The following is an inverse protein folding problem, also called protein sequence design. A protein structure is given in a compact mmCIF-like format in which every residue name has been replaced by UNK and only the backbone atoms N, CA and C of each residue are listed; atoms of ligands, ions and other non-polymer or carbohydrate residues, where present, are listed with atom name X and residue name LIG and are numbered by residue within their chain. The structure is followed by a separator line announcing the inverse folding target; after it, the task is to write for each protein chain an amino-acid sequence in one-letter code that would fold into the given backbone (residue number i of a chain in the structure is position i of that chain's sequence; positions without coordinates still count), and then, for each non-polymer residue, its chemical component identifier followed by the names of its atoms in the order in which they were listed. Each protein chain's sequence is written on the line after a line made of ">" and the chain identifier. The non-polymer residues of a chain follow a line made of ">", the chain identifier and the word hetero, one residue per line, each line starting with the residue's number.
data_IF_060970568871
#
_entry.id   IF_060970568871
#
_cell.length_a   1.000
_cell.length_b   1.000
_cell.length_c   1.000
_cell.angle_alpha   90.00
_cell.angle_beta   90.00
_cell.angle_gamma   90.00
#
_symmetry.space_group_name_H-M   'P 1'
#
loop_
_entity.id
_entity.type
_entity.pdbx_description
1 polymer ?
#
# COMPACT_ATOMS: atom_id res chain seq x y z
N UNK A 1 -63.89 -4.35 -9.65
CA UNK A 1 -63.15 -5.07 -10.34
C UNK A 1 -61.78 -4.11 -10.23
N UNK A 2 -61.33 -3.58 -9.30
CA UNK A 2 -60.33 -2.49 -9.58
C UNK A 2 -59.10 -2.53 -8.98
N UNK A 3 -58.60 -3.42 -7.96
CA UNK A 3 -57.84 -3.10 -6.72
C UNK A 3 -56.58 -4.05 -7.30
N UNK A 4 -56.44 -4.86 -8.05
CA UNK A 4 -55.54 -5.91 -8.73
C UNK A 4 -54.46 -5.16 -9.91
N UNK A 5 -54.79 -3.73 -10.01
CA UNK A 5 -53.74 -3.28 -11.34
C UNK A 5 -52.77 -2.32 -10.58
N UNK A 6 -52.98 -1.95 -9.32
CA UNK A 6 -52.24 -1.20 -8.86
C UNK A 6 -50.90 -2.19 -7.98
N UNK A 7 -51.39 -2.88 -7.40
CA UNK A 7 -49.75 -3.24 -7.25
C UNK A 7 -49.21 -4.13 -8.02
N UNK A 8 -49.14 -4.30 -8.86
CA UNK A 8 -48.05 -4.73 -10.20
C UNK A 8 -47.44 -3.86 -10.68
N UNK A 9 -47.54 -2.75 -10.64
CA UNK A 9 -46.36 -1.12 -10.74
C UNK A 9 -46.00 -1.14 -9.89
N UNK A 10 -45.85 -1.21 -8.55
CA UNK A 10 -45.36 -1.13 -7.50
C UNK A 10 -44.14 -2.04 -7.18
N UNK A 11 -44.11 -3.20 -7.27
CA UNK A 11 -43.18 -4.33 -7.79
C UNK A 11 -42.20 -4.39 -8.49
N UNK A 12 -42.52 -3.35 -10.11
CA UNK A 12 -41.73 -3.20 -10.77
C UNK A 12 -40.04 -2.07 -10.79
N UNK A 13 -40.93 -1.28 -9.72
CA UNK A 13 -39.86 -0.22 -9.19
C UNK A 13 -39.27 -0.39 -8.05
N UNK A 14 -39.45 -1.64 -7.24
CA UNK A 14 -38.78 -2.01 -6.39
C UNK A 14 -37.37 -3.21 -6.98
N UNK A 15 -37.69 -3.45 -7.40
CA UNK A 15 -36.84 -4.08 -8.83
C UNK A 15 -35.52 -3.06 -9.46
N UNK A 16 -35.98 -2.45 -9.75
CA UNK A 16 -35.20 -1.47 -10.69
C UNK A 16 -34.24 -0.56 -9.57
N UNK A 17 -34.33 -0.71 -8.15
CA UNK A 17 -33.68 0.05 -7.15
C UNK A 17 -32.48 -0.80 -6.36
N UNK A 18 -33.32 -2.27 -6.55
CA UNK A 18 -31.65 -3.43 -5.96
C UNK A 18 -30.44 -3.41 -6.78
N UNK A 19 -30.76 -3.16 -7.54
CA UNK A 19 -29.98 -3.21 -9.42
C UNK A 19 -28.76 -2.51 -9.31
N UNK A 20 -28.88 -0.70 -9.05
CA UNK A 20 -28.39 0.14 -8.92
C UNK A 20 -27.10 0.15 -8.04
N UNK A 21 -27.11 0.00 -6.41
CA UNK A 21 -26.29 -0.93 -5.97
C UNK A 21 -25.06 -1.69 -5.79
N UNK A 22 -24.97 -2.52 -6.84
CA UNK A 22 -23.88 -3.14 -7.21
C UNK A 22 -22.52 -3.02 -7.90
N UNK A 23 -22.29 -2.00 -8.22
CA UNK A 23 -21.08 -1.13 -8.58
C UNK A 23 -20.43 -0.16 -7.38
N UNK A 24 -20.32 -0.30 -6.45
CA UNK A 24 -19.49 0.30 -5.41
C UNK A 24 -18.00 -0.38 -5.82
N UNK A 25 -17.46 -0.39 -6.98
CA UNK A 25 -15.69 -0.41 -7.09
C UNK A 25 -15.41 0.50 -5.83
N UNK A 26 -15.07 -0.75 -5.31
CA UNK A 26 -14.36 -0.38 -3.56
C UNK A 26 -12.81 -0.37 -3.55
N UNK A 27 -12.46 0.79 -4.52
CA UNK A 27 -10.67 0.92 -4.60
C UNK A 27 -10.20 1.14 -3.23
N UNK A 28 -9.12 0.79 -2.86
CA UNK A 28 -8.40 0.52 -1.41
C UNK A 28 -7.79 2.20 -1.51
N UNK A 29 -8.06 2.34 -0.25
CA UNK A 29 -7.42 3.76 0.49
C UNK A 29 -6.32 3.94 0.07
N UNK A 30 -5.82 5.07 0.00
CA UNK A 30 -4.31 6.00 0.14
C UNK A 30 -3.72 4.95 1.58
N UNK A 31 -4.49 5.03 2.91
CA UNK A 31 -4.35 4.75 4.32
C UNK A 31 -4.04 2.89 4.29
N UNK A 32 -4.86 2.28 3.58
CA UNK A 32 -4.64 1.06 3.61
C UNK A 32 -3.57 0.30 2.26
N UNK A 33 -3.34 0.96 1.46
CA UNK A 33 -1.96 0.83 0.38
C UNK A 33 -0.61 1.38 1.49
N UNK A 34 -0.78 2.12 2.25
CA UNK A 34 0.12 2.86 2.93
C UNK A 34 1.06 1.64 3.74
N UNK A 35 0.01 0.98 4.62
CA UNK A 35 -0.77 0.00 5.21
C UNK A 35 0.15 -1.46 4.94
N UNK A 36 -0.63 -1.87 3.98
CA UNK A 36 0.01 -3.16 3.25
C UNK A 36 1.69 -3.09 2.93
N UNK A 37 1.70 -1.52 2.06
CA UNK A 37 3.37 -1.70 2.09
C UNK A 37 4.24 -1.34 3.31
N UNK A 38 3.78 -0.93 4.59
CA UNK A 38 4.16 -1.51 5.63
C UNK A 38 4.35 -2.51 6.19
N UNK A 39 3.47 -3.53 6.31
CA UNK A 39 3.29 -4.98 6.42
C UNK A 39 4.07 -5.70 5.47
N UNK A 40 4.52 -5.32 4.26
CA UNK A 40 5.70 -6.32 3.69
C UNK A 40 6.97 -5.28 3.33
N UNK A 41 6.83 -4.21 4.20
CA UNK A 41 8.66 -3.82 4.67
C UNK A 41 8.69 -4.27 6.63
N UNK A 42 8.11 -4.69 6.86
CA UNK A 42 8.29 -4.80 8.35
C UNK A 42 9.41 -6.01 8.33
N UNK A 43 8.85 -6.99 7.94
CA UNK A 43 10.01 -8.17 8.42
C UNK A 43 11.20 -8.14 7.75
N UNK A 44 11.92 -7.14 7.08
CA UNK A 44 12.96 -7.13 6.32
C UNK A 44 13.54 -5.84 7.23
N UNK A 45 12.67 -5.17 7.97
CA UNK A 45 13.18 -4.06 8.90
C UNK A 45 14.35 -4.46 10.01
N UNK A 46 15.14 -4.39 10.42
CA UNK A 46 15.82 -4.29 11.75
C UNK A 46 14.99 -3.93 13.20
N UNK A 47 14.01 -3.35 13.10
CA UNK A 47 14.06 -2.00 14.00
C UNK A 47 12.60 -1.98 14.18
N UNK A 48 11.79 -2.89 12.82
CA UNK A 48 10.58 -3.32 13.48
C UNK A 48 9.46 -2.02 13.79
N UNK A 49 9.71 -0.90 13.13
CA UNK A 49 9.19 0.33 13.85
C UNK A 49 8.96 1.22 12.69
N UNK A 50 7.66 1.64 12.44
CA UNK A 50 6.77 2.04 11.25
C UNK A 50 7.60 3.71 11.06
N UNK A 51 7.80 4.37 12.58
CA UNK A 51 8.19 5.25 13.15
C UNK A 51 9.44 6.05 12.49
N UNK A 52 10.45 4.94 12.17
CA UNK A 52 11.42 5.27 11.72
C UNK A 52 11.31 5.72 10.16
N UNK A 53 10.21 5.40 9.54
CA UNK A 53 10.27 5.78 8.14
C UNK A 53 8.61 6.93 7.69
N UNK A 54 8.91 7.52 6.40
CA UNK A 54 7.93 8.54 6.47
C UNK A 54 7.39 8.16 4.71
N UNK A 55 6.22 7.84 4.54
CA UNK A 55 5.36 8.65 2.80
C UNK A 55 6.13 9.60 2.42
N UNK A 56 7.24 9.17 1.46
CA UNK A 56 7.58 9.78 0.46
C UNK A 56 6.54 10.51 -0.62
N UNK A 57 6.23 9.25 -1.47
CA UNK A 57 4.81 9.28 -2.16
C UNK A 57 4.25 8.29 -1.78
N UNK A 58 2.67 8.71 -1.94
CA UNK A 58 1.55 7.53 -2.04
C UNK A 58 0.50 8.26 -3.34
N UNK A 59 0.29 7.66 -4.35
CA UNK A 59 -0.64 8.10 -5.18
C UNK A 59 -1.01 6.74 -6.42
N UNK A 60 -2.39 7.08 -7.20
CA UNK A 60 -2.54 5.79 -7.88
C UNK A 60 -1.58 6.11 -9.62
N UNK A 61 -1.09 5.10 -10.04
CA UNK A 61 -0.41 5.55 -11.31
C UNK A 61 -0.84 4.35 -11.90
N UNK A 62 -1.02 4.18 -13.24
CA UNK A 62 -0.63 3.34 -14.20
C UNK A 62 1.11 2.61 -13.95
N UNK A 63 0.88 0.78 -14.46
CA UNK A 63 2.14 0.40 -14.15
C UNK A 63 3.22 1.39 -15.25
N UNK A 64 2.78 1.41 -16.54
CA UNK A 64 3.82 1.74 -17.76
C UNK A 64 4.66 2.82 -16.65
N UNK A 65 4.28 3.56 -16.10
CA UNK A 65 5.03 4.79 -15.44
C UNK A 65 5.98 4.38 -14.66
N UNK A 66 5.97 3.31 -13.58
CA UNK A 66 7.21 2.77 -13.00
C UNK A 66 7.40 1.43 -13.13
N UNK A 67 7.00 0.68 -14.02
CA UNK A 67 7.43 -0.66 -14.10
C UNK A 67 8.91 -1.29 -14.30
N UNK A 68 9.73 -0.33 -14.62
CA UNK A 68 11.37 -0.06 -14.58
C UNK A 68 11.83 -0.41 -13.47
N UNK A 69 11.09 0.70 -12.52
CA UNK A 69 11.55 0.30 -11.20
C UNK A 69 11.79 -1.03 -10.80
N UNK A 70 10.77 -1.47 -10.73
CA UNK A 70 10.52 -2.97 -10.42
C UNK A 70 10.88 -4.35 -11.10
N UNK A 71 11.40 -3.50 -12.24
CA UNK A 71 12.32 -4.86 -13.24
C UNK A 71 13.64 -4.73 -12.97
N UNK A 72 13.99 -3.88 -12.25
CA UNK A 72 15.57 -4.24 -12.28
C UNK A 72 15.51 -5.50 -10.42
N UNK A 73 16.16 -6.46 -11.06
CA UNK A 73 16.38 -7.73 -10.24
C UNK A 73 17.40 -6.88 -8.95
N UNK A 74 17.96 -6.11 -9.05
CA UNK A 74 19.02 -5.65 -8.44
C UNK A 74 18.74 -5.45 -6.95
N UNK A 75 17.67 -5.08 -6.66
CA UNK A 75 17.01 -4.16 -5.29
C UNK A 75 16.27 -5.51 -4.66
N UNK A 76 16.45 -6.88 -4.92
CA UNK A 76 15.17 -7.97 -4.48
C UNK A 76 15.22 -9.49 -4.46
N UNK A 77 16.54 -9.10 -3.73
CA UNK A 77 16.80 -10.60 -3.51
C UNK A 77 16.51 -11.28 -1.79
N UNK A 78 17.79 -10.53 -1.07
CA UNK A 78 17.97 -10.12 0.39
C UNK A 78 18.22 -9.06 0.97
N UNK A 79 17.47 -9.37 1.98
CA UNK A 79 17.88 -7.58 2.86
C UNK A 79 18.08 -8.71 4.65
N UNK A 80 19.17 -8.80 4.74
CA UNK A 80 19.76 -8.78 6.32
C UNK A 80 19.55 -10.21 6.38
N UNK A 81 20.00 -11.54 5.18
CA UNK A 81 19.18 -13.02 5.54
C UNK A 81 17.67 -12.97 5.66
N UNK A 82 16.70 -12.18 5.40
CA UNK A 82 15.65 -12.02 5.06
C UNK A 82 15.19 -12.04 3.50
N UNK A 83 14.63 -13.43 2.86
CA UNK A 83 14.70 -13.62 1.85
C UNK A 83 13.32 -12.62 1.20
N UNK A 84 13.10 -11.66 0.23
CA UNK A 84 12.02 -10.65 0.13
C UNK A 84 11.38 -11.74 -0.87
N UNK A 85 10.08 -11.50 -0.91
CA UNK A 85 8.85 -12.44 -1.91
C UNK A 85 9.50 -11.57 -3.02
N UNK A 86 9.48 -12.78 -4.01
CA UNK A 86 9.55 -12.52 -5.67
C UNK A 86 8.37 -11.60 -6.15
N UNK A 87 8.58 -10.53 -7.20
CA UNK A 87 7.39 -9.65 -7.83
C UNK A 87 6.66 -10.88 -8.56
N UNK A 88 5.35 -10.12 -8.49
CA UNK A 88 4.00 -11.24 -9.31
C UNK A 88 4.03 -10.22 -10.40
N UNK A 89 3.51 -11.12 -11.54
CA UNK A 89 3.37 -10.00 -12.85
C UNK A 89 2.95 -8.69 -12.95
N UNK A 90 3.31 -7.95 -13.31
CA UNK A 90 2.45 -6.46 -13.44
C UNK A 90 1.68 -6.48 -14.50
N UNK A 91 0.32 -6.27 -14.54
CA UNK A 91 -0.49 -5.80 -15.71
C UNK A 91 -0.42 -4.36 -15.96
N UNK A 92 -0.23 -4.51 -17.02
CA UNK A 92 -0.05 -2.41 -17.91
C UNK A 92 -1.42 -2.12 -17.88
N UNK A 93 -2.33 -2.26 -17.82
CA UNK A 93 -3.94 -2.39 -18.16
C UNK A 93 -4.31 -1.68 -16.91
N UNK A 94 -3.89 -1.86 -15.64
CA UNK A 94 -4.41 -2.25 -14.37
C UNK A 94 -4.04 -0.22 -14.16
N UNK A 95 -4.53 -0.07 -12.90
CA UNK A 95 -4.26 1.07 -12.02
C UNK A 95 -3.29 0.38 -10.50
N UNK A 96 -2.75 1.10 -10.28
CA UNK A 96 -1.78 0.67 -8.72
C UNK A 96 -1.89 1.82 -7.77
N UNK A 97 -1.70 1.72 -6.41
CA UNK A 97 -1.20 2.05 -5.56
C UNK A 97 0.53 2.17 -5.61
N UNK A 98 1.12 2.86 -6.09
CA UNK A 98 2.68 3.41 -5.92
C UNK A 98 2.76 3.96 -4.60
N UNK A 99 3.05 3.25 -3.80
CA UNK A 99 3.76 3.56 -2.37
C UNK A 99 5.44 3.57 -2.35
N UNK A 100 5.86 5.01 -1.90
CA UNK A 100 7.25 4.93 -1.41
C UNK A 100 7.65 5.47 -0.62
N UNK A 101 8.05 4.45 0.70
CA UNK A 101 9.08 4.22 2.24
C UNK A 101 9.82 4.94 2.05
N UNK A 102 10.10 6.27 2.33
CA UNK A 102 11.74 6.44 3.03
C UNK A 102 12.06 6.22 4.29
N UNK A 103 13.23 6.24 4.75
CA UNK A 103 14.15 6.38 5.85
C UNK A 103 13.95 7.97 6.49
N UNK A 104 13.13 8.40 7.60
CA UNK A 104 13.05 9.48 8.66
C UNK A 104 14.64 9.65 8.81
N UNK A 105 14.89 10.57 8.29
CA UNK A 105 16.20 11.34 8.55
C UNK A 105 16.89 11.41 10.01
N UNK A 106 17.18 11.33 11.10
CA UNK A 106 17.86 11.80 12.29
C UNK A 106 17.80 13.27 12.28
N UNK A 107 16.71 13.62 12.74
CA UNK A 107 16.82 15.15 13.12
C UNK A 107 17.30 14.91 14.68
N UNK A 108 18.30 15.15 15.10
CA UNK A 108 18.39 15.21 16.75
C UNK A 108 17.23 15.90 17.64
N UNK A 109 16.41 15.60 18.03
CA UNK A 109 15.35 16.17 18.78
C UNK A 109 15.84 16.77 19.99
N UNK A 110 15.95 18.48 20.31
CA UNK A 110 15.98 18.95 21.62
C UNK A 110 15.67 18.44 22.63
N UNK A 111 16.43 17.89 23.31
CA UNK A 111 15.55 16.95 24.40
C UNK A 111 14.59 17.79 25.49
N UNK A 112 13.82 18.29 24.77
CA UNK A 112 13.32 19.45 26.03
C UNK A 112 12.03 18.28 26.71
N UNK A 113 11.22 17.09 26.30
CA UNK A 113 10.67 16.34 27.07
C UNK A 113 10.55 15.65 25.92
N UNK A 114 11.40 14.34 26.52
CA UNK A 114 10.85 12.80 26.48
C UNK A 114 9.49 12.63 27.23
N UNK A 115 8.71 12.38 26.38
CA UNK A 115 7.45 11.51 26.61
C UNK A 115 7.59 9.94 27.28
N UNK A 116 7.69 9.77 28.27
CA UNK A 116 8.62 8.44 29.02
C UNK A 116 7.70 7.40 28.19
N UNK A 117 6.55 7.48 27.34
CA UNK A 117 5.73 6.44 26.58
C UNK A 117 6.02 6.65 25.27
N UNK A 118 6.69 7.26 24.53
CA UNK A 118 7.41 7.71 22.92
C UNK A 118 8.61 6.61 22.73
N UNK A 119 7.78 5.54 21.83
CA UNK A 119 9.09 4.34 21.53
C UNK A 119 10.38 5.00 21.12
N UNK A 120 11.35 4.70 21.71
CA UNK A 120 12.86 5.61 21.19
C UNK A 120 13.10 5.25 19.83
N UNK A 121 13.36 6.47 18.42
CA UNK A 121 13.71 6.47 17.27
C UNK A 121 14.62 5.87 16.95
N UNK A 122 15.18 4.42 17.17
CA UNK A 122 16.09 3.51 16.72
C UNK A 122 16.19 3.73 15.51
N UNK A 123 17.42 4.39 14.40
CA UNK A 123 16.84 4.33 13.19
C UNK A 123 17.66 2.91 12.85
N UNK A 124 16.76 2.36 11.83
CA UNK A 124 17.08 1.43 10.60
C UNK A 124 17.50 1.77 9.71
N UNK A 125 19.22 1.90 9.56
CA UNK A 125 19.92 2.62 9.00
C UNK A 125 20.09 1.66 7.28
N UNK A 126 19.68 0.42 7.53
CA UNK A 126 20.04 -0.46 6.52
C UNK A 126 19.17 -0.31 5.10
N UNK A 127 17.95 0.06 5.62
CA UNK A 127 17.05 0.47 4.77
C UNK A 127 16.74 1.64 4.26
N UNK A 128 17.48 2.81 3.42
CA UNK A 128 17.29 3.96 3.36
C UNK A 128 15.91 4.23 2.34
N UNK A 129 15.57 3.49 1.25
CA UNK A 129 14.50 3.42 0.50
C UNK A 129 13.39 2.16 0.07
N UNK A 130 11.86 2.42 0.13
CA UNK A 130 11.54 1.02 -0.17
C UNK A 130 10.33 2.00 -1.50
N UNK A 131 10.12 0.97 -2.16
CA UNK A 131 9.06 0.98 -3.27
C UNK A 131 7.96 -0.16 -2.92
N UNK A 132 6.53 0.10 -3.27
CA UNK A 132 5.76 -0.62 -3.74
C UNK A 132 4.75 -0.59 -4.70
N UNK A 133 4.35 -1.51 -5.05
CA UNK A 133 3.44 -1.47 -6.36
C UNK A 133 2.06 -2.48 -5.37
N UNK A 134 0.96 -1.79 -5.31
CA UNK A 134 0.06 -2.29 -4.31
C UNK A 134 -1.24 -2.15 -5.73
N UNK A 135 -2.02 -3.46 -5.65
CA UNK A 135 -3.15 -3.58 -6.26
C UNK A 135 -4.00 -2.71 -5.95
N UNK A 136 -4.77 -1.78 -7.09
CA UNK A 136 -5.89 -0.61 -6.60
C UNK A 136 -7.02 -1.18 -5.97
N UNK A 137 -7.43 -2.55 -6.59
CA UNK A 137 -8.54 -3.18 -6.11
C UNK A 137 -8.41 -4.03 -5.25
N UNK A 138 -7.73 -4.77 -4.87
CA UNK A 138 -7.41 -5.82 -4.23
C UNK A 138 -6.73 -5.60 -2.94
N UNK A 139 -5.80 -4.51 -2.45
CA UNK A 139 -4.84 -3.92 -1.73
C UNK A 139 -3.51 -4.89 -1.61
N UNK A 140 -3.61 -6.17 -2.24
CA UNK A 140 -2.31 -6.74 -2.47
C UNK A 140 -1.03 -6.09 -3.39
N UNK A 141 0.38 -6.49 -2.16
CA UNK A 141 1.61 -6.17 -2.90
C UNK A 141 1.84 -7.12 -4.23
N UNK A 142 2.00 -6.36 -5.06
CA UNK A 142 2.27 -7.28 -6.27
C UNK A 142 3.86 -6.89 -6.34
N UNK A 143 4.27 -5.93 -6.84
CA UNK A 143 5.79 -5.80 -6.59
C UNK A 143 6.28 -4.89 -5.61
N UNK A 144 7.81 -4.89 -5.24
CA UNK A 144 8.12 -4.16 -4.30
C UNK A 144 9.53 -4.33 -5.08
N UNK A 145 10.45 -3.06 -4.56
CA UNK A 145 11.86 -2.73 -4.52
C UNK A 145 12.49 -1.67 -3.21
N UNK A 146 13.13 -2.89 -2.72
CA UNK A 146 13.96 -2.43 -1.45
C UNK A 146 15.27 -2.31 -1.57
N UNK A 147 15.87 -1.00 -1.18
CA UNK A 147 17.23 -0.66 -1.10
C UNK A 147 17.63 -1.08 0.09
N UNK A 148 18.20 -2.42 -0.07
CA UNK A 148 19.22 -2.63 1.23
C UNK A 148 20.49 -2.27 1.41
N UNK A 149 21.19 -1.68 2.31
CA UNK A 149 22.62 -1.45 2.52
C UNK A 149 23.00 -3.26 2.64
N UNK A 150 24.04 -3.15 1.79
CA UNK A 150 24.91 -4.98 2.21
C UNK A 150 26.24 -4.62 2.79
N UNK A 151 26.41 -4.66 3.48
CA UNK A 151 27.77 -4.76 4.63
C UNK A 151 28.57 -6.29 4.14
#
# INVERSE_FOLDING_TARGET
>A
MQKLKSLRSKFLILIFSLALAACTDSSVTQDAAVDAAWRALDPVTTAHNRANFEVGDARLIKAEEVIQRFANERMNSYCWGTRVPANATIDLGATYWYVHLKHRAMTPIPITRVSPTQPPAIPDWNIPEAFFLIDARTGNVVARAIACMMI
#
